data_IF_109557651838
#
_entry.id   IF_109557651838
#
_cell.length_a   1.000
_cell.length_b   1.000
_cell.length_c   1.000
_cell.angle_alpha   90.00
_cell.angle_beta   90.00
_cell.angle_gamma   90.00
#
_symmetry.space_group_name_H-M   'P 1'
#
loop_
_entity.id
_entity.type
_entity.pdbx_description
1 polymer ?
#
# COMPACT_ATOMS: atom_id res chain seq x y z
N UNK A 1 -4.62 -4.45 6.59
CA UNK A 1 -3.03 -4.53 5.46
C UNK A 1 -1.66 -4.50 5.79
N UNK A 2 -1.60 -3.36 6.79
CA UNK A 2 -0.15 -3.25 7.09
C UNK A 2 0.31 -4.58 7.64
N UNK A 3 -0.44 -5.34 8.11
CA UNK A 3 0.35 -6.60 8.94
C UNK A 3 0.64 -7.47 7.81
N UNK A 4 -0.44 -7.67 6.61
CA UNK A 4 -0.15 -8.77 5.88
C UNK A 4 1.28 -8.34 5.29
N UNK A 5 1.49 -7.00 4.62
CA UNK A 5 2.57 -6.89 3.99
C UNK A 5 3.79 -6.79 4.35
N UNK A 6 3.77 -6.69 6.04
CA UNK A 6 4.63 -6.40 6.91
C UNK A 6 5.51 -8.47 6.90
N UNK A 7 4.27 -8.69 7.58
CA UNK A 7 4.62 -10.57 7.27
C UNK A 7 5.28 -11.01 6.09
N UNK A 8 4.74 -10.78 4.98
CA UNK A 8 4.81 -11.01 3.53
C UNK A 8 6.58 -10.51 3.00
N UNK A 9 6.74 -9.53 3.62
CA UNK A 9 8.25 -9.12 3.95
C UNK A 9 9.18 -9.86 3.90
N UNK A 10 8.32 -10.06 5.37
CA UNK A 10 9.37 -11.31 6.63
C UNK A 10 9.87 -12.36 6.42
N UNK A 11 8.79 -13.17 5.83
CA UNK A 11 8.71 -14.08 5.15
C UNK A 11 9.90 -14.60 3.76
N UNK A 12 10.32 -13.06 3.08
CA UNK A 12 11.41 -13.33 2.20
C UNK A 12 12.70 -13.17 3.01
N UNK A 13 12.41 -12.91 4.08
CA UNK A 13 14.16 -12.80 5.05
C UNK A 13 13.56 -12.07 5.87
N UNK A 14 14.47 -11.77 7.25
CA UNK A 14 14.62 -10.97 8.36
C UNK A 14 15.21 -9.55 7.58
N UNK A 15 14.20 -8.64 8.34
CA UNK A 15 14.31 -7.25 8.16
C UNK A 15 14.56 -6.36 9.67
N UNK A 16 15.00 -5.08 9.25
CA UNK A 16 14.79 -4.11 10.31
C UNK A 16 13.14 -2.85 10.14
N UNK A 17 12.61 -2.61 10.83
CA UNK A 17 11.94 -1.46 10.89
C UNK A 17 11.80 -0.29 9.42
N UNK A 18 13.21 -0.09 9.68
CA UNK A 18 13.78 0.64 8.53
C UNK A 18 13.75 0.24 6.84
N UNK A 19 14.21 -1.52 7.08
CA UNK A 19 14.25 -1.83 5.67
C UNK A 19 12.78 -1.90 5.24
N UNK A 20 11.96 -1.98 5.97
CA UNK A 20 10.55 -2.93 5.55
C UNK A 20 9.73 -1.47 5.10
N UNK A 21 10.19 -0.27 5.99
CA UNK A 21 9.77 0.47 5.54
C UNK A 21 9.95 1.80 3.68
N UNK A 22 11.82 1.20 3.47
CA UNK A 22 12.19 1.42 2.20
C UNK A 22 12.06 0.67 1.56
N UNK A 23 11.62 -0.83 1.52
CA UNK A 23 10.27 -1.35 0.53
C UNK A 23 9.48 -1.34 0.04
N UNK A 24 8.58 -0.94 1.69
CA UNK A 24 6.86 -0.71 1.11
C UNK A 24 6.75 0.90 0.73
N UNK A 25 7.40 1.39 0.83
CA UNK A 25 7.78 3.23 0.55
C UNK A 25 8.26 3.14 -1.65
N UNK A 26 8.98 2.33 -1.87
CA UNK A 26 9.93 2.18 -3.00
C UNK A 26 8.26 1.36 -3.75
N UNK A 27 7.70 0.45 -3.18
CA UNK A 27 6.57 -0.01 -3.81
C UNK A 27 5.16 0.62 -3.81
N UNK A 28 5.09 1.89 -3.80
CA UNK A 28 4.43 2.87 -3.90
C UNK A 28 3.07 2.35 -2.43
N UNK A 29 3.65 1.87 -1.30
CA UNK A 29 2.54 1.10 -0.95
C UNK A 29 1.36 2.13 0.04
N UNK A 30 1.74 3.34 0.33
CA UNK A 30 1.29 4.41 0.86
C UNK A 30 -0.19 5.07 -0.03
N UNK A 31 0.06 4.77 -1.14
CA UNK A 31 -0.62 5.05 -2.40
C UNK A 31 -1.39 4.29 -2.50
N UNK A 32 -1.02 3.53 -2.54
CA UNK A 32 -2.33 1.97 -2.93
C UNK A 32 -2.70 1.59 -1.89
N UNK A 33 -2.34 1.28 -0.75
CA UNK A 33 -2.56 0.28 0.68
C UNK A 33 -2.76 1.04 1.93
N UNK A 34 -2.61 2.56 1.27
CA UNK A 34 -2.96 3.55 3.00
C UNK A 34 -1.98 3.06 4.23
N UNK A 35 -0.60 2.16 3.38
CA UNK A 35 0.53 1.92 4.60
C UNK A 35 1.46 3.55 4.96
N UNK A 36 1.23 3.86 6.03
CA UNK A 36 1.90 4.90 6.50
C UNK A 36 3.19 4.54 7.03
N UNK A 37 4.63 5.38 7.26
CA UNK A 37 5.74 4.97 8.20
C UNK A 37 5.15 4.13 9.22
N UNK A 38 4.45 5.80 9.89
CA UNK A 38 3.42 4.90 11.63
C UNK A 38 3.43 3.66 11.72
N UNK A 39 2.32 3.23 10.54
CA UNK A 39 1.62 1.77 10.53
C UNK A 39 2.67 0.70 10.42
N UNK A 40 4.00 1.14 9.90
CA UNK A 40 5.02 -0.24 10.07
C UNK A 40 5.36 -0.55 11.52
N UNK A 41 5.83 0.41 12.18
CA UNK A 41 6.10 0.14 13.60
C UNK A 41 5.44 -0.01 14.37
N UNK A 42 4.03 0.25 13.82
CA UNK A 42 2.75 -0.20 14.92
C UNK A 42 2.57 -1.45 14.92
N UNK A 43 2.51 -2.01 13.66
CA UNK A 43 2.45 -3.36 12.85
C UNK A 43 3.58 -4.36 13.81
N UNK A 44 4.56 -3.75 13.54
CA UNK A 44 5.87 -4.40 14.20
C UNK A 44 5.44 -4.97 15.83
N UNK A 45 5.50 -3.92 16.35
CA UNK A 45 5.10 -4.19 17.81
C UNK A 45 3.84 -5.17 18.00
N UNK A 46 2.88 -5.16 17.46
CA UNK A 46 1.80 -5.87 17.82
C UNK A 46 1.92 -7.54 16.97
N UNK A 47 2.60 -7.56 15.78
CA UNK A 47 2.75 -8.83 15.65
C UNK A 47 3.77 -9.38 16.53
N UNK A 48 4.84 -9.13 16.98
CA UNK A 48 5.76 -9.20 17.93
C UNK A 48 4.99 -9.30 19.63
N UNK A 49 4.07 -9.00 19.77
CA UNK A 49 3.42 -8.84 20.97
C UNK A 49 2.27 -10.21 20.64
N UNK A 50 1.72 -10.68 19.32
CA UNK A 50 0.87 -11.65 19.13
C UNK A 50 2.10 -13.18 18.79
N UNK A 51 3.49 -12.89 18.50
CA UNK A 51 4.19 -13.86 18.89
C UNK A 51 4.75 -14.72 17.05
N UNK A 52 3.90 -13.49 16.00
CA UNK A 52 3.92 -13.59 14.88
C UNK A 52 5.36 -13.47 14.24
N UNK A 53 6.37 -12.66 14.58
CA UNK A 53 7.46 -12.53 14.59
C UNK A 53 8.23 -12.55 15.80
N UNK A 54 9.51 -12.18 15.74
CA UNK A 54 10.77 -12.31 16.90
C UNK A 54 11.86 -11.72 16.61
N UNK A 55 12.74 -11.30 17.39
CA UNK A 55 13.85 -10.74 17.12
C UNK A 55 14.69 -11.31 16.85
N UNK A 56 15.27 -11.34 15.28
CA UNK A 56 16.47 -11.71 15.17
C UNK A 56 17.56 -11.38 15.14
N UNK A 57 17.96 -10.23 15.62
CA UNK A 57 19.49 -9.42 15.79
C UNK A 57 19.17 -7.89 15.97
N UNK A 58 20.17 -7.51 16.55
CA UNK A 58 20.59 -5.88 16.34
C UNK A 58 21.06 -5.64 15.69
N UNK A 59 21.38 -5.05 14.54
CA UNK A 59 22.38 -4.30 13.72
C UNK A 59 22.97 -2.99 13.78
N UNK A 60 24.25 -2.62 13.86
CA UNK A 60 24.58 -1.52 14.41
C UNK A 60 25.34 -0.89 13.19
N UNK A 61 24.46 -0.05 12.97
CA UNK A 61 24.87 1.30 11.76
C UNK A 61 25.49 2.47 12.38
N UNK A 62 26.60 2.62 12.16
CA UNK A 62 27.48 3.56 12.92
C UNK A 62 26.45 3.47 14.50
N UNK A 63 26.24 4.76 14.91
CA UNK A 63 26.15 5.57 16.27
C UNK A 63 24.37 4.77 16.16
N UNK A 64 23.59 4.16 15.36
CA UNK A 64 22.05 3.88 15.51
C UNK A 64 22.23 1.73 15.12
N UNK A 65 21.36 2.04 17.02
CA UNK A 65 21.38 0.18 16.53
C UNK A 65 19.67 0.37 15.87
N UNK A 66 19.55 -0.81 15.04
CA UNK A 66 18.73 -1.72 14.28
C UNK A 66 17.95 -2.64 14.90
N UNK A 67 16.78 -2.79 15.22
CA UNK A 67 15.74 -4.27 15.42
C UNK A 67 15.43 -4.79 14.31
N UNK A 68 16.18 -6.17 14.06
CA UNK A 68 15.89 -6.98 12.75
C UNK A 68 15.07 -8.11 13.52
N UNK A 69 13.63 -8.17 12.47
CA UNK A 69 12.68 -9.46 12.58
C UNK A 69 12.90 -10.32 12.31
N UNK A 70 12.34 -11.22 12.37
CA UNK A 70 11.92 -12.21 11.64
C UNK A 70 10.70 -12.93 11.88
N UNK A 71 10.55 -13.66 10.75
CA UNK A 71 8.68 -14.08 11.04
C UNK A 71 9.07 -15.52 12.03
N UNK A 72 8.15 -15.90 12.54
CA UNK A 72 7.88 -17.24 13.34
C UNK A 72 6.96 -17.78 12.20
N UNK A 73 6.75 -19.40 12.97
CA UNK A 73 5.99 -20.44 12.09
C UNK A 73 4.26 -19.71 12.35
N UNK A 74 4.21 -19.64 13.91
CA UNK A 74 2.72 -18.54 14.11
C UNK A 74 2.36 -17.54 13.09
N UNK A 75 3.52 -16.87 13.11
CA UNK A 75 3.49 -15.88 11.32
C UNK A 75 3.55 -16.50 10.68
N UNK A 76 4.01 -16.79 9.70
CA UNK A 76 3.64 -17.63 8.77
C UNK A 76 2.21 -18.31 8.56
N UNK A 77 1.71 -18.78 9.49
CA UNK A 77 0.30 -19.69 9.85
C UNK A 77 -0.75 -18.17 9.77
N UNK A 78 -0.47 -16.63 10.17
CA UNK A 78 -1.39 -15.77 10.06
C UNK A 78 -0.89 -14.81 9.01
N UNK A 79 -0.12 -15.01 8.56
CA UNK A 79 0.04 -14.42 6.80
C UNK A 79 -0.83 -15.09 5.89
N UNK A 80 -0.77 -16.23 5.91
CA UNK A 80 -1.66 -17.91 5.54
C UNK A 80 -3.39 -17.14 5.40
N UNK A 81 -3.62 -17.09 6.85
CA UNK A 81 -4.57 -16.39 6.85
C UNK A 81 -5.63 -15.19 6.46
N UNK A 82 -4.55 -14.21 6.44
CA UNK A 82 -4.53 -12.70 5.70
C UNK A 82 -4.46 -12.43 4.51
N UNK A 83 -3.61 -13.27 3.77
CA UNK A 83 -4.13 -13.66 2.49
C UNK A 83 -5.63 -14.29 2.05
N UNK A 84 -5.76 -15.11 2.50
CA UNK A 84 -6.49 -15.68 2.05
C UNK A 84 -8.19 -15.13 2.44
N UNK A 85 -8.32 -14.32 3.80
CA UNK A 85 -9.16 -12.85 4.20
C UNK A 85 -9.35 -12.19 2.75
N UNK A 86 -7.64 -11.56 2.72
CA UNK A 86 -8.09 -10.24 1.44
C UNK A 86 -8.42 -11.15 0.07
N UNK A 87 -7.98 -12.28 0.04
CA UNK A 87 -8.74 -12.60 -1.73
C UNK A 87 -10.19 -12.90 -1.04
N UNK A 88 -10.83 -13.05 -0.40
CA UNK A 88 -12.43 -13.34 0.04
C UNK A 88 -12.90 -11.81 0.01
N UNK A 89 -12.33 -10.76 0.47
CA UNK A 89 -12.86 -9.43 0.65
C UNK A 89 -13.24 -9.03 -0.83
N UNK A 90 -14.57 -8.05 -0.42
CA UNK A 90 -14.90 -7.41 -2.14
C UNK A 90 -14.15 -6.08 -1.78
N UNK A 91 -13.51 -5.64 -2.35
CA UNK A 91 -12.89 -4.43 -3.11
C UNK A 91 -13.17 -3.32 -3.91
N UNK A 92 -14.42 -3.54 -4.06
CA UNK A 92 -15.27 -2.50 -4.70
C UNK A 92 -14.94 -0.84 -4.50
N UNK A 93 -14.13 -0.01 -4.98
CA UNK A 93 -14.53 1.58 -4.99
C UNK A 93 -15.13 2.09 -4.97
N UNK A 94 -15.71 2.38 -4.31
CA UNK A 94 -16.58 3.74 -5.05
C UNK A 94 -16.40 4.80 -4.56
N UNK A 95 -15.97 6.32 -5.24
CA UNK A 95 -15.76 7.57 -5.17
C UNK A 95 -16.82 8.28 -4.40
N UNK A 96 -17.18 7.57 -2.89
CA UNK A 96 -18.05 7.87 -1.87
C UNK A 96 -17.89 9.41 -1.84
N UNK A 97 -16.86 10.08 -1.73
CA UNK A 97 -16.52 11.63 -1.33
C UNK A 97 -17.03 12.61 -2.24
N UNK A 98 -16.81 12.11 -3.98
CA UNK A 98 -17.55 12.74 -4.56
C UNK A 98 -18.65 12.81 -5.05
N UNK A 99 -19.54 11.67 -4.77
CA UNK A 99 -20.92 11.65 -4.64
C UNK A 99 -21.48 12.63 -4.11
N UNK A 100 -20.99 12.27 -2.41
CA UNK A 100 -21.42 12.90 -1.47
C UNK A 100 -21.42 14.22 -1.65
N UNK A 101 -20.03 14.88 -2.31
CA UNK A 101 -19.63 16.59 -2.51
C UNK A 101 -21.31 17.07 -3.92
N UNK A 102 -21.31 15.88 -5.23
CA UNK A 102 -21.81 15.88 -6.24
C UNK A 102 -23.48 16.27 -5.34
N UNK A 103 -24.21 15.49 -4.47
CA UNK A 103 -25.56 15.46 -3.96
C UNK A 103 -25.57 16.84 -3.13
N UNK A 104 -24.32 17.50 -2.91
CA UNK A 104 -25.08 18.77 -2.06
C UNK A 104 -24.03 19.81 -3.30
N UNK A 105 -23.88 20.25 -4.26
CA UNK A 105 -23.29 20.82 -5.45
C UNK A 105 -24.11 22.15 -5.79
N UNK A 106 -25.45 22.12 -5.09
CA UNK A 106 -26.44 22.93 -5.18
C UNK A 106 -26.07 24.14 -4.10
N UNK A 107 -25.31 23.87 -3.22
CA UNK A 107 -25.04 24.53 -1.87
C UNK A 107 -23.74 25.48 -2.68
N UNK A 108 -23.19 25.56 -3.65
CA UNK A 108 -21.73 26.01 -4.15
C UNK A 108 -22.51 26.57 -5.92
N UNK A 109 -21.54 27.72 -6.10
CA UNK A 109 -21.80 28.56 -7.42
C UNK A 109 -20.97 27.83 -8.13
N UNK A 110 -21.76 27.69 -9.70
CA UNK A 110 -21.23 26.89 -10.92
C UNK A 110 -19.68 27.07 -11.27
N UNK A 111 -19.52 28.10 -10.67
CA UNK A 111 -17.76 28.69 -10.84
C UNK A 111 -17.11 27.63 -9.70
N UNK A 112 -17.52 27.76 -8.83
CA UNK A 112 -16.75 26.87 -7.72
C UNK A 112 -16.90 25.65 -7.75
N UNK A 113 -18.11 25.08 -8.44
CA UNK A 113 -18.30 23.63 -8.86
C UNK A 113 -17.18 22.83 -10.04
N UNK A 114 -16.97 24.16 -10.91
CA UNK A 114 -16.37 23.79 -12.24
C UNK A 114 -15.06 23.91 -11.73
N UNK A 115 -14.33 24.87 -11.13
CA UNK A 115 -12.63 24.56 -10.72
C UNK A 115 -12.44 23.66 -9.99
N UNK A 116 -13.30 22.88 -8.70
CA UNK A 116 -13.19 22.17 -8.08
C UNK A 116 -12.86 20.75 -8.50
N UNK A 117 -14.03 20.32 -9.78
CA UNK A 117 -14.12 19.55 -10.80
C UNK A 117 -13.05 19.14 -12.18
N UNK A 118 -12.50 20.60 -12.10
CA UNK A 118 -11.29 20.79 -12.73
C UNK A 118 -9.74 20.34 -12.02
N UNK A 119 -9.51 20.72 -11.03
CA UNK A 119 -8.68 20.31 -9.77
C UNK A 119 -8.62 18.89 -9.45
N UNK A 120 -9.69 18.37 -9.53
CA UNK A 120 -10.00 16.45 -9.50
C UNK A 120 -9.39 15.78 -11.16
N UNK A 121 -9.35 16.63 -11.62
CA UNK A 121 -9.89 15.78 -12.96
C UNK A 121 -7.97 15.91 -13.13
N UNK A 122 -7.67 17.09 -13.00
CA UNK A 122 -5.44 17.26 -13.17
C UNK A 122 -4.95 16.40 -12.26
N UNK A 123 -5.51 16.41 -10.94
CA UNK A 123 -5.12 14.82 -10.12
C UNK A 123 -4.85 14.06 -10.54
N UNK A 124 -6.29 13.35 -11.17
CA UNK A 124 -6.66 11.80 -11.65
C UNK A 124 -5.62 11.82 -12.79
N UNK A 125 -5.20 13.36 -13.92
CA UNK A 125 -4.60 12.67 -15.14
C UNK A 125 -3.10 12.67 -14.86
N UNK A 126 -2.62 13.15 -13.46
CA UNK A 126 -1.46 13.34 -12.46
C UNK A 126 -1.38 11.76 -12.21
N UNK A 127 -2.03 11.13 -11.71
CA UNK A 127 -2.20 10.17 -11.22
C UNK A 127 -1.96 8.75 -11.98
N UNK A 128 -3.29 8.92 -13.78
CA UNK A 128 -2.76 8.45 -14.59
C UNK A 128 -1.41 8.28 -15.10
N UNK A 129 -1.36 9.40 -15.37
CA UNK A 129 0.34 9.28 -15.61
C UNK A 129 2.01 8.70 -15.19
N UNK A 130 1.16 8.76 -13.61
CA UNK A 130 2.76 7.87 -12.36
C UNK A 130 1.76 6.46 -12.85
N UNK A 131 1.27 6.06 -12.73
CA UNK A 131 0.46 4.86 -12.98
C UNK A 131 1.33 3.76 -14.37
N UNK A 132 1.01 4.81 -15.47
CA UNK A 132 1.70 4.83 -16.70
C UNK A 132 3.23 4.21 -16.88
N UNK A 133 3.84 5.54 -16.13
CA UNK A 133 5.25 5.58 -15.78
C UNK A 133 5.63 4.16 -15.01
N UNK A 134 4.78 4.04 -14.50
CA UNK A 134 5.26 2.59 -13.67
C UNK A 134 4.94 1.38 -14.48
N UNK A 135 4.03 1.27 -15.41
CA UNK A 135 3.98 0.16 -15.76
C UNK A 135 5.27 0.08 -16.88
N UNK A 136 4.92 1.27 -17.50
CA UNK A 136 6.33 1.07 -18.76
C UNK A 136 7.61 1.43 -18.13
N UNK A 137 8.03 1.66 -17.03
CA UNK A 137 9.49 0.87 -16.57
C UNK A 137 9.84 -0.49 -15.74
N UNK A 138 8.28 -1.10 -15.96
CA UNK A 138 8.56 -2.70 -15.41
C UNK A 138 8.48 -3.49 -17.15
N UNK A 139 8.10 -2.26 -18.32
CA UNK A 139 8.59 -3.33 -19.61
C UNK A 139 9.74 -3.71 -19.73
N UNK A 140 10.36 -5.31 -20.35
CA UNK A 140 11.56 -5.58 -19.98
C UNK A 140 12.29 -6.06 -18.92
N UNK A 141 11.65 -6.10 -17.65
CA UNK A 141 12.08 -6.93 -16.35
C UNK A 141 10.95 -7.96 -16.05
N UNK A 142 11.39 -9.21 -15.69
CA UNK A 142 10.23 -10.30 -15.38
C UNK A 142 9.19 -10.00 -14.37
N UNK A 143 8.43 -9.28 -14.48
CA UNK A 143 7.33 -8.77 -14.12
C UNK A 143 6.31 -9.73 -13.55
N UNK A 144 6.09 -10.29 -12.16
CA UNK A 144 5.09 -11.64 -11.76
C UNK A 144 3.86 -11.33 -12.26
N UNK A 145 2.98 -12.43 -13.42
CA UNK A 145 1.94 -11.94 -14.08
C UNK A 145 0.96 -11.04 -13.04
N UNK A 146 0.78 -11.45 -11.67
CA UNK A 146 -0.25 -11.31 -10.96
C UNK A 146 0.30 -9.25 -10.44
N UNK A 147 1.68 -9.28 -10.75
CA UNK A 147 1.96 -7.94 -10.16
C UNK A 147 1.21 -7.43 -11.67
N UNK A 148 1.61 -7.65 -12.39
CA UNK A 148 1.01 -6.61 -13.78
C UNK A 148 -0.59 -6.92 -13.75
N UNK A 149 -1.44 -7.89 -13.53
CA UNK A 149 -2.73 -7.67 -13.65
C UNK A 149 -3.09 -6.65 -12.41
N UNK A 150 -2.28 -6.43 -11.88
CA UNK A 150 -2.27 -5.62 -10.27
C UNK A 150 -2.38 -4.20 -10.89
N UNK A 151 -1.21 -3.62 -11.66
CA UNK A 151 -0.98 -2.81 -12.22
C UNK A 151 -2.03 -2.32 -13.10
N UNK A 152 -2.52 -3.16 -14.26
CA UNK A 152 -3.78 -2.78 -15.35
C UNK A 152 -5.07 -2.14 -14.36
N UNK A 153 -5.08 -3.44 -13.46
CA UNK A 153 -6.26 -3.21 -13.27
C UNK A 153 -6.52 -1.57 -12.27
N UNK A 154 -5.29 -0.82 -11.67
CA UNK A 154 -5.41 -0.01 -11.11
C UNK A 154 -5.33 1.28 -12.02
N UNK A 155 -4.88 1.19 -13.10
CA UNK A 155 -4.82 2.11 -14.47
C UNK A 155 -6.47 1.99 -14.73
N UNK A 156 -7.10 1.37 -15.05
CA UNK A 156 -8.47 0.77 -15.20
C UNK A 156 -9.28 1.99 -14.11
N UNK A 157 -8.93 1.59 -13.09
CA UNK A 157 -9.72 2.44 -11.64
C UNK A 157 -9.41 3.77 -12.25
N UNK A 158 -8.74 4.09 -12.30
CA UNK A 158 -8.22 5.91 -11.85
C UNK A 158 -8.91 6.04 -13.60
N UNK A 159 -8.72 5.39 -14.90
CA UNK A 159 -8.84 6.16 -16.19
C UNK A 159 -11.10 6.05 -16.12
N UNK A 160 -11.36 5.44 -15.39
CA UNK A 160 -13.28 5.54 -15.02
C UNK A 160 -13.13 6.70 -13.72
N UNK A 161 -12.78 7.31 -13.99
CA UNK A 161 -13.33 8.23 -12.77
C UNK A 161 -13.05 9.94 -13.40
#
# INVERSE_FOLDING_TARGET
MTKLLVLGLLDGGPMSGYDLQQKLGGADAERWGGVLPGSIYHALKKLEGEGCIALAGVEQTGHRQKAVYRITEAGRNHLHTLIADALRASSALYPTTLYSALSLADKLSQAEVRLALEEQRRRLEAEYAALERGRAGNEGQEVPPLARITIDNMVDIVQRQ
#
